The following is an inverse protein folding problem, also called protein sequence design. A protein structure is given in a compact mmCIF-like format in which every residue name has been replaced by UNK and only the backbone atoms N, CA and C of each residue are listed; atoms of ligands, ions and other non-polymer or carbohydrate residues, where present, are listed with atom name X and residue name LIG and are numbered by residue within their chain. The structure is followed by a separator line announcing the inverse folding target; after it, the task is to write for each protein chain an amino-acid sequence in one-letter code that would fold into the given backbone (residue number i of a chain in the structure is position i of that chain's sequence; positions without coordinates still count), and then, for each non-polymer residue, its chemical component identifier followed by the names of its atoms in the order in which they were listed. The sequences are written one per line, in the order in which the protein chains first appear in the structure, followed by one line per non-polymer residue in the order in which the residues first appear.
data_IF_345749253059
#
_entry.id   IF_345749253059
#
_cell.length_a   1.000
_cell.length_b   1.000
_cell.length_c   1.000
_cell.angle_alpha   90.00
_cell.angle_beta   90.00
_cell.angle_gamma   90.00
#
_symmetry.space_group_name_H-M   'P 1'
#
loop_
_entity.id
_entity.type
_entity.pdbx_description
1 polymer ?
#
# COMPACT_ATOMS: atom_id res chain seq x y z
N UNK A 1 8.04 23.97 -23.21
CA UNK A 1 7.86 23.13 -22.71
C UNK A 1 6.70 23.63 -21.95
N UNK A 2 5.70 22.75 -21.45
CA UNK A 2 4.73 23.01 -20.38
C UNK A 2 5.20 23.21 -19.04
N UNK A 3 4.76 24.49 -18.51
CA UNK A 3 5.03 24.98 -17.44
C UNK A 3 4.44 24.92 -16.25
N UNK A 4 3.65 23.63 -16.41
CA UNK A 4 2.77 22.77 -15.75
C UNK A 4 3.65 21.05 -15.26
N UNK A 5 4.04 21.26 -14.38
CA UNK A 5 4.91 19.67 -14.10
C UNK A 5 3.93 18.70 -13.86
N UNK A 6 4.67 17.45 -14.53
CA UNK A 6 3.79 15.95 -14.62
C UNK A 6 3.57 15.99 -13.32
N UNK A 7 2.63 14.83 -12.31
CA UNK A 7 2.53 14.29 -10.98
C UNK A 7 2.86 12.96 -11.24
N UNK A 8 3.76 12.26 -10.20
CA UNK A 8 4.01 10.75 -9.85
C UNK A 8 3.29 10.64 -8.47
N UNK A 9 2.01 10.16 -8.14
CA UNK A 9 1.59 10.23 -7.25
C UNK A 9 2.13 8.46 -6.68
N UNK A 10 2.86 8.01 -5.67
CA UNK A 10 3.41 6.55 -4.82
C UNK A 10 2.60 5.99 -3.70
N UNK A 11 1.64 5.43 -4.03
CA UNK A 11 0.52 5.60 -2.43
C UNK A 11 1.00 3.82 -2.72
N UNK A 12 1.75 3.44 -1.22
CA UNK A 12 1.54 2.14 -0.60
C UNK A 12 0.31 1.71 0.11
N UNK A 13 0.10 0.29 0.21
CA UNK A 13 -1.30 0.35 1.00
C UNK A 13 -0.87 -0.30 2.54
N UNK A 14 -0.73 0.46 4.02
CA UNK A 14 -0.42 -0.22 4.97
C UNK A 14 1.04 0.03 5.45
N UNK A 15 1.86 0.89 4.71
CA UNK A 15 3.47 0.67 4.53
C UNK A 15 3.50 1.49 6.07
N UNK A 16 4.33 0.85 6.95
CA UNK A 16 5.04 2.29 8.70
C UNK A 16 6.09 3.08 7.76
N UNK A 17 6.20 4.26 8.40
CA UNK A 17 7.23 5.05 8.43
C UNK A 17 8.38 4.66 8.32
N UNK A 18 8.48 3.71 9.22
CA UNK A 18 10.19 2.92 9.87
C UNK A 18 10.02 2.15 9.31
N UNK A 19 9.95 1.65 7.95
CA UNK A 19 10.10 0.74 7.21
C UNK A 19 11.31 1.41 5.88
N UNK A 20 11.56 2.49 5.92
CA UNK A 20 13.05 3.08 5.21
C UNK A 20 14.45 2.95 5.76
N UNK A 21 14.99 2.29 5.33
CA UNK A 21 16.37 2.19 5.53
C UNK A 21 16.80 3.80 5.77
N UNK A 22 16.80 5.07 4.74
CA UNK A 22 17.73 6.71 5.23
C UNK A 22 16.74 7.18 6.28
N UNK A 23 15.38 6.66 7.04
CA UNK A 23 14.57 7.07 7.84
C UNK A 23 14.99 6.40 9.37
N UNK A 24 16.06 5.52 9.61
CA UNK A 24 16.81 5.20 10.71
C UNK A 24 16.48 3.42 10.71
N UNK A 25 15.74 2.24 9.64
CA UNK A 25 15.24 1.28 9.88
C UNK A 25 16.67 0.63 9.44
N UNK A 26 17.76 -0.06 10.28
CA UNK A 26 18.81 -0.50 9.82
C UNK A 26 18.66 -1.88 9.05
N UNK A 27 17.53 -2.41 9.15
CA UNK A 27 17.27 -3.71 8.79
C UNK A 27 16.43 -3.32 7.41
N UNK A 28 16.38 -2.43 6.64
CA UNK A 28 15.40 -2.40 5.56
C UNK A 28 16.00 -2.13 4.32
N UNK A 29 15.99 -2.58 3.05
CA UNK A 29 16.88 -2.11 1.95
C UNK A 29 15.79 -1.54 1.17
N UNK A 30 16.08 -0.42 0.81
CA UNK A 30 15.18 0.61 0.39
C UNK A 30 15.56 1.74 -0.29
N UNK A 31 17.24 1.27 -1.54
CA UNK A 31 18.29 2.23 -1.83
C UNK A 31 17.22 3.16 -2.63
N UNK A 32 16.03 2.94 -3.41
CA UNK A 32 15.34 3.96 -4.36
C UNK A 32 14.28 4.98 -3.39
N UNK A 33 13.76 4.34 -2.03
CA UNK A 33 13.27 4.84 -1.10
C UNK A 33 14.26 6.14 -0.70
N UNK A 34 15.75 5.44 -0.35
CA UNK A 34 16.60 5.82 0.27
C UNK A 34 16.70 7.56 -0.85
N UNK A 35 16.60 7.10 -2.22
CA UNK A 35 17.15 8.03 -2.86
C UNK A 35 15.99 9.45 -2.37
N UNK A 36 14.59 8.95 -2.93
CA UNK A 36 13.74 10.17 -2.60
C UNK A 36 13.64 10.84 -1.31
N UNK A 37 14.50 10.16 -0.05
CA UNK A 37 14.58 10.91 1.14
C UNK A 37 15.49 11.58 1.14
N UNK A 38 16.90 11.53 0.42
CA UNK A 38 18.03 12.05 0.62
C UNK A 38 17.91 13.57 -0.35
N UNK A 39 17.50 13.38 -2.00
CA UNK A 39 17.19 13.99 -3.08
C UNK A 39 16.06 15.32 -3.37
N UNK A 40 14.84 14.50 -1.67
CA UNK A 40 13.77 15.32 -1.68
C UNK A 40 13.85 16.29 -0.63
N UNK A 41 11.84 16.21 0.01
CA UNK A 41 11.69 16.76 0.84
C UNK A 41 10.99 15.69 2.12
N UNK A 42 11.38 15.44 2.93
CA UNK A 42 10.81 14.44 3.70
C UNK A 42 10.20 15.07 5.07
N UNK A 43 8.98 14.89 5.08
CA UNK A 43 7.39 15.44 5.98
C UNK A 43 7.74 14.49 7.31
N UNK A 44 8.62 14.38 8.21
CA UNK A 44 8.88 13.21 8.99
C UNK A 44 7.82 13.21 10.19
N UNK A 45 6.74 14.53 10.10
CA UNK A 45 5.34 14.07 10.80
C UNK A 45 4.13 14.29 10.40
N UNK A 46 4.01 13.56 9.22
CA UNK A 46 2.87 13.65 8.53
C UNK A 46 2.23 12.81 9.33
N UNK A 47 0.74 12.74 9.13
CA UNK A 47 -0.08 11.33 9.88
C UNK A 47 -1.33 11.48 9.12
N UNK A 48 -1.88 10.38 9.06
CA UNK A 48 -3.20 10.21 8.03
C UNK A 48 -3.80 10.46 9.25
N UNK A 49 -5.16 10.62 8.15
CA UNK A 49 -6.55 11.01 9.25
C UNK A 49 -6.99 9.86 9.60
N UNK A 50 -7.01 9.24 9.12
CA UNK A 50 -7.54 7.55 9.84
C UNK A 50 -6.55 6.58 9.53
N UNK A 51 -6.36 5.27 10.65
CA UNK A 51 -5.76 4.57 10.15
C UNK A 51 -6.40 2.66 9.66
N UNK A 52 -7.04 3.45 8.52
CA UNK A 52 -7.89 2.53 7.71
C UNK A 52 -8.22 3.30 6.56
N UNK A 53 -8.19 2.12 5.63
CA UNK A 53 -7.90 2.39 3.82
C UNK A 53 -8.71 3.73 3.15
N UNK A 54 -10.19 3.12 3.47
CA UNK A 54 -11.80 3.79 2.74
C UNK A 54 -11.15 4.94 3.21
N UNK A 55 -11.09 5.44 4.61
CA UNK A 55 -11.73 6.96 4.96
C UNK A 55 -10.21 7.49 4.99
N UNK A 56 -8.74 7.25 5.39
CA UNK A 56 -7.90 7.57 4.64
C UNK A 56 -7.51 8.02 3.29
N UNK A 57 -8.35 7.22 1.97
CA UNK A 57 -8.13 7.48 0.81
C UNK A 57 -9.07 8.52 0.58
N UNK A 58 -10.15 8.85 1.18
CA UNK A 58 -11.32 9.50 1.16
C UNK A 58 -10.75 10.63 1.61
N UNK A 59 -9.82 10.97 2.66
CA UNK A 59 -9.40 12.19 2.84
C UNK A 59 -8.41 12.70 2.43
N UNK A 60 -7.05 11.94 1.87
CA UNK A 60 -5.69 12.15 1.28
C UNK A 60 -6.48 12.79 -0.16
N UNK A 61 -7.34 11.71 -1.21
CA UNK A 61 -7.64 12.35 -2.34
C UNK A 61 -8.88 13.26 -2.59
N UNK A 62 -9.38 13.94 -1.28
CA UNK A 62 -10.33 15.27 -1.40
C UNK A 62 -9.95 16.22 -0.62
N UNK A 63 -8.63 16.00 0.36
CA UNK A 63 -8.61 16.72 1.14
C UNK A 63 -9.03 17.33 2.46
N UNK A 64 -10.34 16.30 2.81
CA UNK A 64 -11.04 16.70 3.61
C UNK A 64 -11.03 15.59 4.84
N UNK A 65 -11.33 15.89 5.75
CA UNK A 65 -11.77 14.62 7.33
C UNK A 65 -12.80 13.99 7.05
N UNK A 66 -12.57 12.84 7.17
CA UNK A 66 -13.42 11.44 7.22
C UNK A 66 -14.88 11.86 8.02
N UNK A 67 -14.59 12.54 8.71
CA UNK A 67 -15.91 13.26 9.32
C UNK A 67 -17.11 13.85 7.97
N UNK A 68 -15.81 14.78 7.16
CA UNK A 68 -17.26 15.67 6.66
C UNK A 68 -17.08 14.85 5.10
N UNK A 69 -16.24 14.16 4.68
CA UNK A 69 -16.36 13.11 3.66
C UNK A 69 -17.69 11.77 4.00
N UNK A 70 -17.51 11.82 5.42
CA UNK A 70 -18.62 10.51 5.68
C UNK A 70 -18.07 8.98 5.56
N UNK A 71 -17.08 8.97 5.30
CA UNK A 71 -16.45 8.14 4.70
C UNK A 71 -15.69 7.51 6.29
N UNK A 72 -16.15 6.54 7.19
CA UNK A 72 -15.96 6.82 8.36
C UNK A 72 -14.83 5.04 8.56
N UNK A 73 -15.09 4.52 7.98
CA UNK A 73 -15.49 3.10 8.03
C UNK A 73 -14.58 1.92 6.62
N UNK A 74 -14.31 1.30 6.43
CA UNK A 74 -14.29 0.14 5.03
C UNK A 74 -15.82 -0.10 5.14
N UNK A 75 -16.26 -0.21 3.77
CA UNK A 75 -17.78 -0.50 3.31
C UNK A 75 -18.85 0.42 3.18
N UNK A 76 -18.05 1.97 3.51
CA UNK A 76 -19.07 2.81 3.34
C UNK A 76 -18.37 3.74 1.94
N UNK A 77 -18.99 4.39 1.25
CA UNK A 77 -19.51 5.02 0.05
C UNK A 77 -18.88 6.40 0.19
N UNK A 78 -18.08 7.48 -0.43
CA UNK A 78 -18.03 8.64 -0.20
C UNK A 78 -19.08 9.43 -1.06
N UNK A 79 -20.06 10.32 -0.90
CA UNK A 79 -21.08 10.98 -1.34
C UNK A 79 -20.41 11.28 -3.08
N UNK A 80 -21.41 10.93 -3.80
CA UNK A 80 -21.08 11.80 -5.08
C UNK A 80 -20.37 13.29 -5.34
N UNK A 81 -21.01 13.79 -4.60
CA UNK A 81 -20.50 15.43 -4.43
C UNK A 81 -19.08 15.57 -4.02
N UNK A 82 -18.14 15.19 -3.17
CA UNK A 82 -16.92 15.18 -3.48
C UNK A 82 -15.73 14.82 -4.41
N UNK A 83 -15.16 15.87 -4.27
CA UNK A 83 -14.48 15.95 -5.81
C UNK A 83 -13.12 15.84 -5.80
N UNK A 84 -12.61 14.68 -6.38
CA UNK A 84 -11.03 13.89 -5.98
C UNK A 84 -10.03 15.11 -6.64
N UNK A 85 -8.80 15.36 -5.82
CA UNK A 85 -7.91 15.86 -6.59
C UNK A 85 -7.19 15.43 -8.20
N UNK A 86 -7.63 13.98 -8.68
CA UNK A 86 -7.62 13.69 -9.96
C UNK A 86 -8.35 14.64 -10.89
N UNK A 87 -9.75 14.55 -10.47
CA UNK A 87 -10.85 15.27 -10.93
C UNK A 87 -10.36 16.75 -11.01
N UNK A 88 -10.03 17.10 -10.01
CA UNK A 88 -9.53 18.87 -10.17
C UNK A 88 -8.06 18.92 -11.22
N UNK A 89 -7.21 18.06 -11.28
CA UNK A 89 -6.07 18.09 -12.21
C UNK A 89 -6.64 18.07 -13.82
N UNK A 90 -7.82 16.72 -14.16
CA UNK A 90 -8.01 16.50 -15.04
C UNK A 90 -8.97 17.91 -15.56
N UNK A 91 -9.84 18.42 -14.93
CA UNK A 91 -10.43 19.62 -15.31
C UNK A 91 -9.44 20.54 -15.39
N UNK A 92 -8.24 20.79 -15.24
CA UNK A 92 -7.14 21.89 -15.43
C UNK A 92 -6.70 21.17 -16.44
N UNK A 93 -6.72 20.55 -17.18
CA UNK A 93 -6.03 19.75 -18.41
C UNK A 93 -4.66 18.51 -18.34
N UNK A 94 -5.08 17.77 -17.52
CA UNK A 94 -4.25 16.86 -16.96
C UNK A 94 -4.67 16.07 -17.90
N UNK A 95 -3.75 14.87 -18.18
CA UNK A 95 -4.18 13.56 -18.31
C UNK A 95 -3.65 12.66 -17.25
N UNK A 96 -4.71 12.23 -16.67
CA UNK A 96 -5.26 11.41 -15.06
C UNK A 96 -5.17 10.15 -15.16
N UNK A 97 -4.29 9.15 -14.92
CA UNK A 97 -4.17 7.50 -15.00
C UNK A 97 -4.03 7.01 -13.22
N UNK A 98 -4.46 5.70 -13.46
CA UNK A 98 -4.34 5.36 -12.22
C UNK A 98 -4.07 3.74 -12.20
N UNK A 99 -3.30 3.25 -11.75
CA UNK A 99 -3.07 1.42 -11.49
C UNK A 99 -3.29 1.18 -10.27
N UNK A 100 -3.99 0.36 -9.48
CA UNK A 100 -4.16 -0.45 -8.37
C UNK A 100 -4.92 0.13 -7.74
N UNK A 101 -5.08 0.10 -6.55
CA UNK A 101 -6.56 0.36 -5.12
C UNK A 101 -7.43 1.82 -5.37
N UNK A 102 -8.16 1.88 -5.68
CA UNK A 102 -9.07 3.34 -5.35
C UNK A 102 -9.55 3.26 -4.20
N UNK A 103 -10.88 2.24 -4.09
CA UNK A 103 -11.03 2.30 -2.03
C UNK A 103 -12.17 3.31 -1.80
N UNK A 104 -12.67 3.94 -2.66
CA UNK A 104 -13.62 5.18 -2.21
C UNK A 104 -14.79 4.71 -1.67
N UNK A 105 -15.08 3.33 -2.17
CA UNK A 105 -16.55 3.17 -1.90
C UNK A 105 -16.48 1.30 -1.67
N UNK A 106 -17.78 0.82 -1.22
CA UNK A 106 -17.77 -0.64 -0.64
C UNK A 106 -17.52 -1.53 -1.86
N UNK A 107 -16.18 -2.73 -1.59
CA UNK A 107 -15.71 -3.22 -2.25
C UNK A 107 -15.50 -4.79 -1.96
N UNK A 108 -16.95 -5.71 -1.58
CA UNK A 108 -16.83 -6.98 -1.07
C UNK A 108 -17.46 -7.82 -1.80
N UNK A 109 -17.68 -9.10 -1.38
CA UNK A 109 -18.61 -10.42 -1.87
C UNK A 109 -19.02 -10.25 -3.01
N UNK A 110 -17.50 -10.04 -4.35
CA UNK A 110 -17.46 -9.62 -5.48
C UNK A 110 -18.28 -8.61 -5.97
N UNK A 111 -18.63 -7.26 -5.75
CA UNK A 111 -18.91 -6.20 -5.39
C UNK A 111 -18.19 -5.04 -5.86
N UNK A 112 -17.87 -4.46 -6.96
CA UNK A 112 -17.01 -3.60 -7.80
C UNK A 112 -17.10 -2.46 -6.82
N UNK A 113 -16.05 -1.71 -5.99
CA UNK A 113 -16.48 -0.10 -5.97
C UNK A 113 -17.00 0.69 -7.30
N UNK A 114 -18.03 1.57 -6.77
CA UNK A 114 -18.49 2.04 -7.54
C UNK A 114 -18.00 3.35 -7.67
N UNK A 115 -17.27 3.49 -9.11
CA UNK A 115 -16.37 4.92 -9.06
C UNK A 115 -17.70 6.32 -9.36
N UNK A 116 -16.68 7.36 -8.93
CA UNK A 116 -17.40 8.76 -9.20
C UNK A 116 -16.96 9.22 -10.31
N UNK A 117 -17.48 11.00 -10.04
CA UNK A 117 -16.40 11.47 -11.32
C UNK A 117 -15.02 12.10 -11.12
N UNK A 118 -14.09 10.83 -10.97
CA UNK A 118 -13.04 10.38 -9.94
C UNK A 118 -11.76 11.00 -11.12
N UNK A 119 -12.20 11.70 -12.88
CA UNK A 119 -11.27 12.22 -13.82
C UNK A 119 -9.92 11.00 -13.84
N UNK A 120 -9.86 10.40 -13.86
CA UNK A 120 -8.87 8.39 -14.12
C UNK A 120 -9.15 8.28 -15.35
N UNK A 121 -8.80 8.67 -16.22
CA UNK A 121 -8.36 7.98 -17.46
C UNK A 121 -6.94 7.53 -18.00
N UNK A 122 -6.22 6.22 -18.12
CA UNK A 122 -7.02 5.22 -18.03
C UNK A 122 -7.13 5.07 -16.58
N UNK A 123 -8.15 4.08 -16.35
CA UNK A 123 -7.82 3.45 -14.92
C UNK A 123 -7.84 1.56 -14.89
N UNK A 124 -7.17 1.62 -14.12
CA UNK A 124 -6.34 0.18 -14.23
C UNK A 124 -6.58 -0.01 -12.90
N UNK A 125 -7.64 -0.97 -12.49
CA UNK A 125 -8.27 -0.97 -11.03
C UNK A 125 -8.27 -2.84 -10.63
N UNK A 126 -7.37 -2.43 -9.61
CA UNK A 126 -7.32 -3.85 -8.72
C UNK A 126 -7.19 -3.20 -7.07
N UNK A 127 -8.33 -4.32 -6.57
CA UNK A 127 -8.72 -3.61 -4.81
C UNK A 127 -7.58 -4.31 -4.10
N UNK A 128 -7.63 -5.52 -4.46
CA UNK A 128 -6.38 -6.57 -3.81
C UNK A 128 -5.84 -7.85 -4.96
N UNK A 129 -5.00 -8.63 -4.70
CA UNK A 129 -4.62 -9.69 -5.84
C UNK A 129 -4.89 -10.50 -6.39
N UNK A 130 -6.11 -11.24 -5.16
CA UNK A 130 -7.13 -12.09 -5.47
C UNK A 130 -8.00 -12.06 -6.55
N UNK A 131 -8.46 -12.83 -6.96
CA UNK A 131 -9.55 -13.01 -8.36
C UNK A 131 -10.84 -12.83 -7.68
N UNK A 132 -11.06 -12.36 -6.76
CA UNK A 132 -12.37 -12.15 -6.08
C UNK A 132 -13.92 -11.57 -7.17
N UNK A 133 -12.50 -10.69 -8.50
CA UNK A 133 -13.67 -10.00 -9.03
C UNK A 133 -13.39 -10.12 -10.63
N UNK A 134 -14.20 -10.08 -11.23
CA UNK A 134 -14.25 -10.69 -12.72
C UNK A 134 -13.59 -9.46 -13.52
N UNK A 135 -14.00 -7.91 -12.91
CA UNK A 135 -13.32 -6.48 -13.43
C UNK A 135 -11.62 -6.44 -12.93
N UNK A 136 -11.22 -7.44 -12.03
CA UNK A 136 -9.82 -7.06 -11.76
C UNK A 136 -8.81 -6.80 -12.75
N UNK A 137 -8.00 -5.82 -13.21
CA UNK A 137 -7.55 -5.92 -14.27
C UNK A 137 -5.63 -6.62 -13.77
N UNK A 138 -5.49 -6.79 -12.57
CA UNK A 138 -4.39 -7.64 -12.40
C UNK A 138 -4.47 -8.70 -13.09
N UNK A 139 -6.02 -9.50 -12.79
CA UNK A 139 -6.47 -11.14 -12.65
C UNK A 139 -6.25 -11.17 -13.94
N UNK A 140 -7.04 -10.37 -14.73
CA UNK A 140 -7.26 -10.41 -16.44
C UNK A 140 -5.49 -10.21 -17.14
N UNK A 141 -4.88 -9.47 -16.53
CA UNK A 141 -3.31 -9.18 -17.10
C UNK A 141 -2.80 -10.37 -16.60
N UNK A 142 -2.78 -11.01 -15.53
CA UNK A 142 -2.31 -12.42 -15.53
C UNK A 142 -2.67 -13.82 -16.34
N UNK A 143 -3.95 -13.58 -16.69
CA UNK A 143 -4.33 -14.70 -17.61
C UNK A 143 -3.97 -14.35 -19.02
N UNK A 144 -3.72 -12.58 -19.32
CA UNK A 144 -3.09 -12.48 -20.56
C UNK A 144 -1.74 -13.31 -20.47
N UNK A 145 -0.73 -13.01 -20.12
CA UNK A 145 0.40 -14.05 -19.26
C UNK A 145 0.52 -15.54 -19.26
N UNK A 146 -0.44 -16.12 -19.61
CA UNK A 146 -0.74 -17.22 -19.21
C UNK A 146 -0.48 -17.97 -17.90
N UNK A 147 -0.45 -17.16 -16.97
CA UNK A 147 -1.02 -17.33 -15.59
C UNK A 147 -2.43 -17.53 -14.32
N UNK A 148 -2.32 -18.22 -13.82
CA UNK A 148 -3.44 -17.87 -12.62
C UNK A 148 -2.87 -17.76 -11.10
N UNK A 149 -3.72 -16.56 -10.80
CA UNK A 149 -3.52 -16.58 -9.52
C UNK A 149 -3.09 -17.51 -8.37
N UNK A 150 -4.07 -18.51 -8.72
CA UNK A 150 -4.12 -19.26 -7.78
C UNK A 150 -2.83 -20.50 -7.78
N UNK A 151 -2.28 -20.56 -9.41
CA UNK A 151 -0.85 -21.86 -9.06
C UNK A 151 -0.09 -20.76 -8.85
N UNK A 152 0.26 -19.56 -8.88
CA UNK A 152 1.23 -18.58 -8.31
C UNK A 152 1.35 -18.71 -6.89
N UNK A 153 0.56 -19.21 -5.94
CA UNK A 153 0.90 -18.95 -4.54
C UNK A 153 1.85 -20.21 -4.04
N UNK A 154 2.87 -19.62 -3.30
CA UNK A 154 3.78 -20.88 -2.67
C UNK A 154 3.49 -21.55 -1.66
N UNK A 155 4.28 -22.00 -1.21
CA UNK A 155 4.05 -22.95 0.12
C UNK A 155 3.90 -21.97 1.38
N UNK A 156 3.11 -22.12 2.26
CA UNK A 156 3.29 -21.65 3.80
C UNK A 156 4.59 -22.04 4.06
N UNK A 157 4.75 -20.90 5.28
CA UNK A 157 6.34 -20.77 6.12
C UNK A 157 5.76 -21.57 7.51
N UNK A 158 4.70 -20.80 7.69
CA UNK A 158 4.24 -20.55 9.23
C UNK A 158 2.71 -20.46 8.88
N UNK A 159 1.85 -20.26 10.05
CA UNK A 159 0.31 -20.12 10.15
C UNK A 159 0.18 -18.25 9.64
N UNK A 160 1.10 -17.42 9.84
CA UNK A 160 1.02 -16.24 9.45
C UNK A 160 1.76 -15.81 8.24
N UNK A 161 3.11 -16.41 7.35
CA UNK A 161 3.38 -16.30 6.54
C UNK A 161 3.19 -17.56 5.36
N UNK A 162 3.92 -16.58 4.16
CA UNK A 162 3.37 -17.92 2.71
C UNK A 162 4.12 -17.14 1.59
N UNK A 163 4.94 -17.83 0.94
CA UNK A 163 5.27 -17.27 -0.39
C UNK A 163 4.09 -16.78 -1.49
N UNK A 164 3.72 -15.86 -1.81
CA UNK A 164 3.28 -14.53 -2.52
C UNK A 164 4.02 -15.14 -4.44
N UNK A 165 3.12 -14.76 -5.17
CA UNK A 165 3.71 -15.28 -6.43
C UNK A 165 5.01 -14.66 -6.76
N UNK A 166 5.88 -15.13 -8.06
CA UNK A 166 7.15 -14.55 -8.13
C UNK A 166 6.71 -12.61 -8.65
N UNK A 167 8.25 -12.30 -8.35
CA UNK A 167 7.44 -11.12 -8.83
C UNK A 167 7.44 -9.75 -9.77
N UNK A 168 8.00 -10.77 -10.86
CA UNK A 168 6.90 -10.48 -12.36
C UNK A 168 5.59 -10.94 -12.55
N UNK A 169 4.97 -11.16 -11.67
CA UNK A 169 3.60 -11.76 -11.45
C UNK A 169 3.21 -10.79 -10.61
N UNK A 170 4.02 -10.30 -9.46
CA UNK A 170 2.95 -9.22 -8.22
C UNK A 170 2.11 -8.39 -8.68
N UNK A 171 1.43 -7.99 -7.85
CA UNK A 171 0.77 -6.82 -8.05
C UNK A 171 0.88 -5.67 -8.12
N UNK A 172 2.19 -5.68 -7.49
CA UNK A 172 2.87 -4.50 -6.91
C UNK A 172 3.68 -4.14 -8.68
N UNK A 173 4.32 -5.10 -9.25
CA UNK A 173 5.17 -5.48 -10.35
C UNK A 173 3.89 -5.04 -11.62
N UNK A 174 2.92 -5.43 -11.81
CA UNK A 174 1.76 -4.83 -12.53
C UNK A 174 1.29 -3.52 -12.67
N UNK A 175 1.44 -2.75 -11.42
CA UNK A 175 1.10 -1.05 -11.22
C UNK A 175 2.18 -0.62 -11.38
N UNK A 176 3.40 -0.83 -11.23
CA UNK A 176 4.82 -0.71 -12.10
C UNK A 176 4.75 -0.26 -13.42
N UNK A 177 4.32 -1.43 -14.39
CA UNK A 177 4.30 -2.06 -15.51
C UNK A 177 3.05 -0.83 -16.05
N UNK A 178 2.42 -0.48 -15.56
CA UNK A 178 0.89 0.40 -16.11
C UNK A 178 1.63 1.78 -15.70
N UNK A 179 2.33 1.88 -15.00
CA UNK A 179 2.65 3.26 -15.01
C UNK A 179 3.53 3.70 -15.92
N UNK A 180 4.57 2.11 -16.14
CA UNK A 180 5.63 2.88 -17.27
C UNK A 180 5.42 2.98 -18.30
N UNK A 181 4.26 2.54 -18.74
CA UNK A 181 3.56 2.13 -20.23
C UNK A 181 3.00 3.62 -20.24
N UNK A 182 2.11 4.21 -18.90
CA UNK A 182 1.47 5.62 -18.89
C UNK A 182 2.81 6.61 -19.42
N UNK A 183 3.75 6.78 -18.43
CA UNK A 183 4.77 7.80 -18.90
C UNK A 183 5.35 7.63 -20.15
N UNK A 184 5.93 6.61 -20.94
CA UNK A 184 6.29 6.00 -21.65
C UNK A 184 4.79 6.83 -23.31
N UNK A 185 3.39 6.50 -22.70
CA UNK A 185 2.69 7.45 -23.99
C UNK A 185 2.85 8.23 -23.74
N UNK A 186 2.38 9.13 -22.54
CA UNK A 186 2.30 10.44 -22.44
C UNK A 186 3.33 11.59 -22.21
N UNK A 187 3.11 12.13 -23.79
CA UNK A 187 4.37 12.66 -24.27
C UNK A 187 4.00 14.41 -24.54
N UNK A 188 4.04 15.77 -23.86
CA UNK A 188 3.91 17.01 -24.32
C UNK A 188 3.05 17.41 -23.92
N UNK A 189 2.15 17.08 -22.73
CA UNK A 189 1.18 17.69 -22.20
C UNK A 189 1.06 16.89 -20.34
N UNK A 190 0.64 17.88 -19.67
CA UNK A 190 1.46 17.21 -17.82
C UNK A 190 0.16 16.21 -17.93
N UNK A 191 0.80 15.73 -16.95
CA UNK A 191 -0.30 14.10 -16.56
C UNK A 191 -0.17 14.02 -15.35
N UNK A 192 -0.96 13.18 -14.47
CA UNK A 192 -1.24 12.70 -12.93
C UNK A 192 -1.32 11.53 -12.85
N UNK A 193 -0.67 10.80 -12.61
CA UNK A 193 -0.09 9.24 -12.05
C UNK A 193 -0.31 8.42 -10.61
N UNK A 194 -0.98 7.88 -10.31
CA UNK A 194 -1.61 7.11 -9.37
C UNK A 194 -1.21 5.72 -9.00
N UNK A 195 0.05 5.20 -8.86
CA UNK A 195 0.57 4.12 -8.28
C UNK A 195 0.25 3.50 -7.39
N UNK A 196 -1.35 2.95 -7.22
CA UNK A 196 -1.53 2.07 -6.00
C UNK A 196 -1.78 0.81 -5.39
N UNK A 197 -0.22 0.40 -5.36
CA UNK A 197 -0.14 -1.12 -4.80
C UNK A 197 -0.53 -1.63 -3.65
N UNK A 198 -0.92 -2.95 -3.79
CA UNK A 198 -1.63 -3.36 -2.62
C UNK A 198 -0.73 -3.59 -1.10
N UNK A 199 0.45 -3.99 -1.78
CA UNK A 199 2.00 -4.40 -0.25
C UNK A 199 2.13 -2.71 0.08
N UNK A 200 2.26 -2.83 1.17
CA UNK A 200 3.03 -4.16 1.92
C UNK A 200 1.54 -5.20 2.66
N UNK A 201 0.48 -4.48 2.60
CA UNK A 201 -0.67 -4.80 3.37
C UNK A 201 -0.89 -6.77 3.28
N UNK A 202 -1.36 -7.24 4.55
CA UNK A 202 -1.57 -8.51 4.99
C UNK A 202 -2.15 -9.04 3.89
N UNK A 203 -2.50 -10.58 3.09
CA UNK A 203 -1.72 -11.33 3.88
C UNK A 203 0.11 -11.23 3.75
N UNK A 204 0.53 -11.43 4.73
CA UNK A 204 2.36 -11.41 4.20
C UNK A 204 2.70 -12.42 3.52
N UNK A 205 3.21 -12.17 2.26
CA UNK A 205 3.19 -12.86 1.22
C UNK A 205 4.12 -12.53 0.03
N UNK A 206 5.50 -12.11 0.75
CA UNK A 206 6.36 -12.00 -0.46
C UNK A 206 6.85 -12.83 -1.59
N UNK A 207 7.04 -12.26 -2.60
CA UNK A 207 8.13 -13.33 -3.03
C UNK A 207 9.27 -14.44 -2.62
N UNK A 208 9.27 -15.34 -2.71
CA UNK A 208 10.51 -15.82 -1.95
C UNK A 208 12.01 -15.72 -2.64
N UNK A 209 12.47 -15.16 -3.62
CA UNK A 209 13.48 -14.37 -3.94
C UNK A 209 13.75 -13.04 -3.41
N UNK A 210 12.61 -12.51 -2.69
CA UNK A 210 12.67 -10.96 -1.59
C UNK A 210 12.62 -11.89 0.10
N UNK A 211 12.22 -12.66 -0.07
CA UNK A 211 11.83 -13.32 1.48
C UNK A 211 13.62 -13.60 2.00
N UNK A 212 14.12 -14.48 1.00
CA UNK A 212 15.60 -14.97 0.82
C UNK A 212 16.82 -13.88 1.25
N UNK A 213 16.14 -12.44 1.20
CA UNK A 213 16.70 -11.46 1.11
C UNK A 213 17.41 -11.11 2.79
N UNK A 214 16.15 -11.54 3.81
CA UNK A 214 16.00 -11.12 4.84
C UNK A 214 16.08 -12.70 5.98
N UNK A 215 17.02 -12.22 7.03
CA UNK A 215 17.12 -13.58 8.33
C UNK A 215 16.04 -13.07 9.39
N UNK A 216 15.01 -14.08 9.54
CA UNK A 216 14.18 -13.79 10.72
C UNK A 216 14.77 -13.19 12.00
N UNK A 217 16.14 -13.85 12.29
CA UNK A 217 16.52 -14.24 13.16
C UNK A 217 17.46 -12.79 13.65
N UNK A 218 17.37 -11.82 12.53
CA UNK A 218 18.21 -10.54 12.29
C UNK A 218 17.19 -9.43 12.58
N UNK A 219 15.80 -9.88 13.02
CA UNK A 219 14.73 -8.88 12.65
C UNK A 219 14.44 -8.85 14.19
N UNK A 220 13.76 -7.41 14.61
CA UNK A 220 13.38 -7.37 15.77
C UNK A 220 12.38 -8.14 16.22
N UNK A 221 12.04 -8.08 17.24
CA UNK A 221 10.44 -8.46 18.08
C UNK A 221 9.76 -6.83 18.38
N UNK A 222 8.50 -6.81 18.32
CA UNK A 222 7.48 -6.20 18.41
C UNK A 222 7.75 -5.43 19.92
N UNK A 223 7.01 -4.13 20.03
CA UNK A 223 7.55 -3.51 20.72
C UNK A 223 6.13 -3.81 21.86
N UNK A 224 6.55 -4.76 22.94
CA UNK A 224 5.25 -4.89 23.84
C UNK A 224 6.18 -4.35 25.41
N UNK A 225 5.33 -3.88 26.20
CA UNK A 225 5.20 -4.16 27.27
C UNK A 225 4.75 -4.68 28.20
N UNK A 226 4.59 -5.81 29.20
CA UNK A 226 4.39 -6.45 29.64
C UNK A 226 2.98 -6.09 30.96
N UNK A 227 2.94 -4.44 31.33
CA UNK A 227 1.96 -3.90 32.05
C UNK A 227 1.12 -3.60 31.12
N UNK A 228 1.10 -3.63 29.71
CA UNK A 228 -0.12 -2.90 28.69
C UNK A 228 -1.20 -3.89 28.88
N UNK A 229 -1.13 -5.11 29.42
CA UNK A 229 -1.97 -5.81 29.32
C UNK A 229 -2.85 -5.68 30.24
N UNK A 230 -2.87 -4.81 31.77
CA UNK A 230 -3.94 -3.99 32.35
C UNK A 230 -3.72 -2.63 32.18
N UNK A 231 -3.33 -2.24 31.57
CA UNK A 231 -3.68 -0.93 31.13
C UNK A 231 -4.08 -0.16 30.00
N UNK A 232 -4.13 -1.32 28.56
CA UNK A 232 -4.52 -0.75 27.78
C UNK A 232 -6.17 -0.05 27.54
N UNK A 233 -6.56 0.59 27.12
CA UNK A 233 -8.00 1.10 26.48
C UNK A 233 -9.17 -0.61 26.00
N UNK A 234 -9.87 -0.51 26.66
CA UNK A 234 -10.92 -1.32 26.64
C UNK A 234 -10.60 -2.21 24.96
N UNK A 235 -11.16 -0.99 23.99
CA UNK A 235 -11.25 -1.61 22.47
C UNK A 235 -9.45 -2.37 22.23
N UNK A 236 -8.85 -1.41 22.62
CA UNK A 236 -7.67 -3.05 22.13
C UNK A 236 -7.82 -3.94 22.75
N UNK A 237 -8.34 -4.23 24.36
CA UNK A 237 -8.46 -5.49 24.53
C UNK A 237 -9.84 -6.10 23.69
N UNK A 238 -10.32 -5.68 22.98
CA UNK A 238 -11.64 -6.41 22.56
C UNK A 238 -11.21 -6.63 21.28
N UNK A 239 -10.61 -5.76 20.64
CA UNK A 239 -10.07 -6.13 19.52
C UNK A 239 -9.05 -7.15 19.73
N UNK A 240 -7.97 -7.66 20.31
CA UNK A 240 -7.21 -9.00 20.85
C UNK A 240 -8.09 -10.04 20.78
N UNK A 241 -9.08 -10.06 21.50
CA UNK A 241 -9.97 -11.01 21.79
C UNK A 241 -10.91 -11.32 20.59
N UNK A 242 -11.18 -10.51 19.82
CA UNK A 242 -11.94 -10.62 18.20
C UNK A 242 -10.76 -11.40 17.50
N UNK A 243 -9.60 -10.84 17.08
CA UNK A 243 -8.59 -11.67 16.43
C UNK A 243 -8.33 -12.93 16.81
N UNK A 244 -8.36 -13.35 18.13
CA UNK A 244 -8.18 -14.67 18.95
C UNK A 244 -9.98 -15.80 18.77
N UNK A 245 -10.73 -15.03 18.13
CA UNK A 245 -11.82 -15.94 17.95
C UNK A 245 -11.99 -15.89 16.44
N UNK A 246 -11.60 -15.09 15.44
CA UNK A 246 -11.65 -15.07 14.12
C UNK A 246 -10.70 -15.89 13.10
N UNK A 247 -11.16 -17.04 12.49
CA UNK A 247 -9.97 -17.36 11.66
C UNK A 247 -9.43 -16.70 10.56
N UNK A 248 -8.12 -16.07 10.39
CA UNK A 248 -7.79 -15.63 9.65
C UNK A 248 -7.22 -14.32 10.00
N UNK A 249 -7.27 -14.14 11.40
CA UNK A 249 -6.84 -13.16 12.03
C UNK A 249 -5.60 -14.01 12.67
N UNK A 250 -4.77 -12.88 14.04
CA UNK A 250 -3.42 -13.51 13.96
C UNK A 250 -3.71 -13.51 15.45
N UNK A 251 -3.45 -14.32 16.19
CA UNK A 251 -3.40 -15.02 17.72
C UNK A 251 -2.31 -14.55 18.13
N UNK A 252 -2.13 -13.29 18.57
CA UNK A 252 -0.72 -12.96 19.05
C UNK A 252 -0.44 -13.77 20.13
N UNK A 253 -1.17 -14.40 21.13
CA UNK A 253 -0.60 -15.04 22.19
C UNK A 253 -0.32 -16.69 22.36
N UNK A 254 -0.77 -17.13 20.71
CA UNK A 254 0.17 -18.51 20.37
C UNK A 254 1.26 -18.08 19.41
N UNK A 255 1.46 -17.24 19.16
CA UNK A 255 2.71 -17.01 18.14
C UNK A 255 4.21 -16.78 19.20
N UNK A 256 5.06 -17.73 18.40
CA UNK A 256 6.53 -17.53 19.19
C UNK A 256 6.87 -16.10 18.86
N UNK A 257 8.19 -15.85 19.02
CA UNK A 257 9.16 -15.30 18.99
C UNK A 257 9.51 -15.26 17.67
N UNK A 258 9.97 -16.16 16.97
CA UNK A 258 10.46 -16.81 15.91
C UNK A 258 9.36 -16.95 14.48
N UNK A 259 8.03 -16.68 14.73
CA UNK A 259 6.85 -16.49 14.15
C UNK A 259 6.97 -14.81 13.79
N UNK A 260 6.91 -14.34 15.05
CA UNK A 260 6.69 -12.65 14.88
C UNK A 260 7.85 -11.91 14.00
N UNK A 261 8.90 -12.53 14.18
CA UNK A 261 10.36 -12.45 13.55
C UNK A 261 9.78 -12.43 12.02
N UNK A 262 9.46 -13.97 11.53
CA UNK A 262 9.55 -14.10 10.17
C UNK A 262 8.15 -13.30 9.72
N UNK A 263 7.29 -13.12 10.13
CA UNK A 263 5.77 -11.63 9.94
C UNK A 263 6.91 -10.28 9.71
N UNK A 264 7.66 -10.17 10.62
CA UNK A 264 8.82 -8.81 9.92
C UNK A 264 9.65 -8.87 9.06
N UNK A 265 9.97 -10.10 9.05
CA UNK A 265 11.05 -10.38 7.63
C UNK A 265 10.19 -10.45 6.32
N UNK A 266 9.09 -11.09 6.58
CA UNK A 266 7.99 -11.24 5.53
C UNK A 266 7.34 -9.50 5.24
N UNK A 267 7.32 -8.74 5.88
CA UNK A 267 6.90 -7.10 5.77
C UNK A 267 8.16 -6.53 4.77
N UNK A 268 9.08 -6.32 5.98
CA UNK A 268 10.19 -5.75 4.95
C UNK A 268 10.56 -6.50 3.51
N UNK A 269 10.81 -7.67 3.40
CA UNK A 269 10.65 -8.01 1.86
C UNK A 269 9.17 -7.75 0.95
N UNK A 270 7.92 -7.51 1.38
CA UNK A 270 7.32 -6.54 0.74
C UNK A 270 7.83 -5.87 0.42
N UNK A 271 8.38 -4.36 1.01
CA UNK A 271 8.45 -3.17 1.04
C UNK A 271 9.83 -2.99 0.43
N UNK A 272 11.14 -4.29 -0.02
CA UNK A 272 11.84 -4.17 -1.04
C UNK A 272 11.36 -4.24 -2.02
N UNK A 273 10.52 -5.66 -2.28
CA UNK A 273 9.65 -5.30 -3.66
C UNK A 273 8.81 -4.20 -4.17
N UNK A 274 8.44 -3.22 -3.25
CA UNK A 274 7.59 -1.93 -3.76
C UNK A 274 9.15 -0.88 -3.83
N UNK A 275 10.53 -0.86 -3.24
CA UNK A 275 11.39 0.04 -3.31
C UNK A 275 11.99 -0.35 -5.14
N UNK A 276 11.94 -2.05 -5.33
CA UNK A 276 12.50 -1.96 -6.88
C UNK A 276 11.52 -1.97 -7.49
N UNK A 277 10.45 -1.81 -7.72
CA UNK A 277 9.56 -1.20 -8.60
C UNK A 277 9.16 0.11 -8.50
N UNK A 278 9.80 0.80 -7.71
CA UNK A 278 9.67 2.19 -7.46
C UNK A 278 11.07 2.98 -8.31
N UNK A 279 12.02 2.36 -8.06
CA UNK A 279 13.14 2.10 -9.17
C UNK A 279 13.42 2.41 -10.18
N UNK A 280 12.80 1.30 -10.53
CA UNK A 280 12.00 0.99 -12.59
C UNK A 280 11.07 1.93 -12.99
N UNK A 281 10.13 2.62 -12.10
CA UNK A 281 9.21 3.33 -12.34
C UNK A 281 10.15 4.80 -12.68
N UNK A 282 11.19 5.46 -11.72
CA UNK A 282 11.91 6.44 -11.50
C UNK A 282 13.27 6.57 -12.72
N UNK A 283 13.58 4.97 -13.05
CA UNK A 283 14.52 5.04 -13.88
C UNK A 283 13.89 4.82 -15.46
N UNK A 284 12.46 4.61 -15.90
CA UNK A 284 11.62 5.12 -16.52
C UNK A 284 11.40 6.28 -16.93
N UNK A 285 11.01 7.51 -15.83
CA UNK A 285 11.03 8.61 -16.26
C UNK A 285 12.40 9.31 -16.49
N UNK A 286 13.38 9.09 -16.49
CA UNK A 286 14.97 9.54 -16.67
C UNK A 286 15.36 9.45 -17.78
N UNK A 287 14.95 7.88 -18.42
CA UNK A 287 14.70 7.41 -19.86
C UNK A 287 14.25 8.24 -20.85
N UNK A 288 12.90 8.17 -20.49
CA UNK A 288 11.95 9.46 -21.29
C UNK A 288 12.08 10.47 -21.41
N UNK A 289 13.25 11.38 -20.21
CA UNK A 289 13.49 12.59 -20.50
C UNK A 289 12.05 13.87 -19.83
N UNK A 290 11.60 12.79 -18.89
CA UNK A 290 10.48 13.61 -17.77
C UNK A 290 11.35 13.97 -16.48
N UNK A 291 12.12 13.28 -16.05
CA UNK A 291 12.05 13.49 -14.79
C UNK A 291 12.40 14.37 -14.23
N UNK A 292 12.76 15.67 -14.64
CA UNK A 292 13.38 16.90 -14.39
C UNK A 292 12.11 18.02 -14.27
N UNK A 293 10.66 17.44 -15.01
CA UNK A 293 9.56 18.16 -15.30
C UNK A 293 8.54 17.43 -14.40
N UNK A 294 8.99 16.60 -13.39
CA UNK A 294 8.07 15.64 -12.83
C UNK A 294 8.35 15.96 -10.99
N UNK A 295 7.24 15.94 -10.21
CA UNK A 295 7.08 16.09 -9.18
C UNK A 295 6.70 14.70 -8.88
N UNK A 296 7.82 13.74 -8.03
CA UNK A 296 7.39 13.05 -7.67
C UNK A 296 6.46 12.81 -5.68
N UNK A 297 5.67 12.01 -6.03
CA UNK A 297 5.31 11.72 -4.23
C UNK A 297 4.80 10.56 -3.73
N UNK A 298 5.74 10.15 -2.69
CA UNK A 298 5.93 8.86 -1.96
C UNK A 298 5.27 8.92 -0.36
N UNK A 299 3.89 8.03 -0.07
CA UNK A 299 3.08 7.84 0.87
C UNK A 299 2.55 6.35 1.29
N UNK A 300 1.98 6.12 2.37
CA UNK A 300 0.86 5.05 2.38
C UNK A 300 -0.11 5.87 2.92
N UNK A 301 -1.27 5.26 2.83
CA UNK A 301 -2.40 5.53 3.07
C UNK A 301 -2.65 5.48 4.75
N UNK A 302 -2.25 4.71 5.25
CA UNK A 302 -2.08 4.48 6.72
C UNK A 302 -0.49 3.71 7.46
N UNK A 303 -0.04 3.10 7.92
CA UNK A 303 0.52 2.45 8.38
C UNK A 303 0.16 0.81 9.21
N UNK A 304 0.89 -0.07 9.96
CA UNK A 304 0.55 -1.15 10.31
C UNK A 304 1.04 -1.60 11.96
N UNK A 305 0.47 -1.88 12.90
CA UNK A 305 1.20 -2.45 14.06
C UNK A 305 2.06 -3.22 14.23
N UNK A 306 1.76 -4.73 13.26
CA UNK A 306 3.11 -5.29 12.81
C UNK A 306 3.92 -5.82 14.06
N UNK A 307 2.16 -6.42 15.30
CA UNK A 307 3.05 -6.72 16.15
C UNK A 307 3.05 -6.15 17.67
N UNK A 308 3.92 -4.64 17.39
CA UNK A 308 3.81 -3.76 18.07
C UNK A 308 2.42 -3.27 19.35
N UNK A 309 2.82 -3.25 20.58
CA UNK A 309 1.57 -3.29 21.45
C UNK A 309 0.80 -4.66 21.54
N UNK A 310 1.38 -5.67 21.18
CA UNK A 310 0.73 -7.08 21.11
C UNK A 310 -0.40 -7.78 20.12
N UNK A 311 -0.55 -6.03 19.20
CA UNK A 311 -1.53 -5.63 17.82
C UNK A 311 -1.07 -6.22 16.80
N UNK A 312 -1.74 -6.89 15.30
CA UNK A 312 -1.64 -6.66 14.48
C UNK A 312 -2.58 -5.82 13.73
N UNK A 313 -2.10 -5.63 12.07
CA UNK A 313 -3.26 -5.27 10.99
C UNK A 313 -3.17 -3.67 11.72
N UNK A 314 -4.58 -3.26 11.16
CA UNK A 314 -5.04 -1.95 11.69
C UNK A 314 -6.02 -1.98 11.76
N UNK A 315 -6.62 -0.99 13.18
CA UNK A 315 -8.08 -0.83 13.84
C UNK A 315 -7.94 0.60 13.85
N UNK A 316 -8.81 1.10 15.28
CA UNK A 316 -9.28 2.60 15.87
C UNK A 316 -7.63 2.26 17.14
N UNK A 317 -6.62 2.36 16.58
CA UNK A 317 -5.34 2.24 17.25
C UNK A 317 -4.75 3.32 16.78
N UNK A 318 -4.22 4.35 17.44
CA UNK A 318 -3.92 5.89 17.20
C UNK A 318 -2.45 5.61 17.49
N UNK A 319 -1.38 4.74 17.60
CA UNK A 319 -0.11 4.62 17.24
C UNK A 319 0.82 5.46 16.33
N UNK A 320 2.12 6.03 16.34
CA UNK A 320 2.53 6.44 15.54
C UNK A 320 2.90 5.62 14.28
N UNK A 321 3.17 4.17 14.42
CA UNK A 321 3.29 3.08 13.56
C UNK A 321 1.82 2.92 12.69
N UNK A 322 0.78 3.36 13.01
CA UNK A 322 -0.05 3.12 11.87
C UNK A 322 -0.44 4.61 11.57
N UNK A 323 -0.52 5.97 12.36
CA UNK A 323 -1.14 7.00 11.91
C UNK A 323 0.15 7.96 10.90
N UNK A 324 1.66 7.40 11.19
CA UNK A 324 2.81 8.35 10.77
C UNK A 324 2.88 8.07 9.15
#
# INVERSE_FOLDING_TARGET
MSTQPNILWICTDQQRYDTIFALGNKYAQTPNLDQLVNDGTTFTNAFCQSPVCAPSRASFLTGRYPRTTRCRQNGQSIPESEVLISKILSNAGYKCGLAGKLHLASCSDGKVEKRTDDGYDPFHWSHHPQPDWEENEYTKWLKEKGQDWYDLQGEKINEYVHFGPPSEYSQTAWCAEKTIDFINAEKGKPWFFSFNCFDPHHPFDPPAEYLDRFNAEDMPLPSEHPAEKDTKPSFQLLDRIWAHNNPGEFHTEAMSDNDRRQVCAAYQAMVTLIDDQVGRILQALEESGQAENTIVIFMSDHGEMLGDHGIYFKGPHFYDCQLR
#
